data_IF_933857287826
#
_entry.id   IF_933857287826
#
_cell.length_a   1.000
_cell.length_b   1.000
_cell.length_c   1.000
_cell.angle_alpha   90.00
_cell.angle_beta   90.00
_cell.angle_gamma   90.00
#
_symmetry.space_group_name_H-M   'P 1'
#
loop_
_entity.id
_entity.type
_entity.pdbx_description
1 polymer ?
#
# COMPACT_ATOMS: atom_id res chain seq x y z
N UNK A 1 -33.05 24.84 -41.53
CA UNK A 1 -33.03 23.00 -41.28
C UNK A 1 -32.81 22.97 -39.77
N UNK A 2 -33.47 22.01 -39.29
CA UNK A 2 -34.04 21.83 -38.08
C UNK A 2 -32.79 21.70 -37.00
N UNK A 3 -32.68 22.41 -35.57
CA UNK A 3 -33.08 21.64 -34.51
C UNK A 3 -32.64 20.47 -34.16
N UNK A 4 -31.70 20.49 -33.02
CA UNK A 4 -32.16 19.87 -31.82
C UNK A 4 -30.73 20.29 -30.60
N UNK A 5 -31.49 20.80 -29.62
CA UNK A 5 -30.95 21.51 -28.08
C UNK A 5 -30.55 19.67 -27.45
N UNK A 6 -29.64 19.14 -27.34
CA UNK A 6 -29.66 18.08 -25.74
C UNK A 6 -29.62 19.13 -24.69
N UNK A 7 -30.54 19.14 -23.91
CA UNK A 7 -30.18 19.16 -22.83
C UNK A 7 -30.84 17.73 -22.48
N UNK A 8 -29.49 17.70 -21.62
CA UNK A 8 -29.09 16.09 -20.71
C UNK A 8 -28.68 16.68 -19.35
N UNK A 9 -29.68 16.50 -18.54
CA UNK A 9 -29.40 16.68 -16.55
C UNK A 9 -28.29 15.74 -16.39
N UNK A 10 -27.73 16.67 -15.79
CA UNK A 10 -26.87 16.09 -14.92
C UNK A 10 -27.65 15.97 -13.58
N UNK A 11 -28.07 14.30 -13.84
CA UNK A 11 -28.11 13.32 -12.34
C UNK A 11 -27.28 13.62 -11.62
N UNK A 12 -26.93 14.06 -10.41
CA UNK A 12 -26.16 14.05 -9.26
C UNK A 12 -26.35 12.52 -8.80
N UNK A 13 -25.43 11.76 -9.22
CA UNK A 13 -24.91 10.48 -8.56
C UNK A 13 -24.85 10.78 -7.16
N UNK A 14 -25.97 10.17 -5.96
CA UNK A 14 -25.57 10.08 -4.75
C UNK A 14 -24.39 8.49 -4.76
N UNK A 15 -23.39 8.86 -4.61
CA UNK A 15 -22.18 8.36 -4.43
C UNK A 15 -21.04 8.63 -3.72
N UNK A 16 -20.83 9.65 -2.96
CA UNK A 16 -19.96 10.36 -2.32
C UNK A 16 -19.40 9.59 -0.93
N UNK A 17 -19.87 8.84 -0.69
CA UNK A 17 -19.79 7.78 0.51
C UNK A 17 -18.26 6.75 0.75
N UNK A 18 -18.02 6.70 -0.47
CA UNK A 18 -17.37 5.45 -0.67
C UNK A 18 -15.67 5.89 -0.82
N UNK A 19 -15.75 6.93 -0.76
CA UNK A 19 -14.05 7.32 -1.64
C UNK A 19 -13.17 7.79 0.32
N UNK A 20 -14.02 8.02 1.09
CA UNK A 20 -13.41 8.61 2.31
C UNK A 20 -12.14 8.01 2.96
N UNK A 21 -11.98 6.38 2.88
CA UNK A 21 -10.98 5.74 3.47
C UNK A 21 -10.08 5.68 2.41
N UNK A 22 -9.81 5.80 0.99
CA UNK A 22 -9.13 5.85 -0.05
C UNK A 22 -7.98 7.27 -0.08
N UNK A 23 -9.18 8.38 -0.09
CA UNK A 23 -8.05 9.96 0.95
C UNK A 23 -7.47 9.73 1.68
N UNK A 24 -7.86 9.02 2.83
CA UNK A 24 -6.93 9.16 4.11
C UNK A 24 -5.82 8.06 3.93
N UNK A 25 -5.59 6.89 2.99
CA UNK A 25 -4.87 6.21 3.11
C UNK A 25 -3.95 6.90 2.06
N UNK A 26 -4.05 7.32 0.98
CA UNK A 26 -3.31 8.74 0.14
C UNK A 26 -2.86 9.92 0.55
N UNK A 27 -3.47 10.44 1.87
CA UNK A 27 -2.98 11.51 2.76
C UNK A 27 -1.97 10.88 3.41
N UNK A 28 -1.99 9.58 4.48
CA UNK A 28 -1.27 9.01 4.83
C UNK A 28 0.24 8.86 4.17
N UNK A 29 0.07 8.05 3.32
CA UNK A 29 1.18 8.27 2.24
C UNK A 29 2.03 9.50 2.20
N UNK A 30 1.18 10.30 1.46
CA UNK A 30 1.86 11.73 0.88
C UNK A 30 2.66 12.03 2.09
N UNK A 31 1.90 12.09 3.63
CA UNK A 31 2.84 12.74 4.62
C UNK A 31 4.25 11.66 4.89
N UNK A 32 3.66 10.26 4.62
CA UNK A 32 5.25 9.81 4.74
C UNK A 32 5.96 9.97 4.14
N UNK A 33 6.03 10.84 2.86
CA UNK A 33 6.80 10.75 1.98
C UNK A 33 7.57 11.99 2.09
N UNK A 34 6.74 13.18 2.37
CA UNK A 34 6.83 14.40 2.82
C UNK A 34 7.84 14.58 4.12
N UNK A 35 7.65 13.18 4.99
CA UNK A 35 8.50 13.16 5.93
C UNK A 35 9.68 12.85 5.61
N UNK A 36 10.13 11.74 4.32
CA UNK A 36 11.39 11.49 4.34
C UNK A 36 11.85 12.15 3.42
N UNK A 37 11.15 13.05 2.62
CA UNK A 37 11.85 14.07 1.44
C UNK A 37 12.35 15.29 2.57
N UNK A 38 11.97 15.61 3.85
CA UNK A 38 12.28 16.56 4.73
C UNK A 38 13.19 16.03 5.40
N UNK A 39 13.46 14.80 5.95
CA UNK A 39 15.10 14.31 6.51
C UNK A 39 16.47 13.98 5.06
N UNK A 40 15.91 14.35 3.85
CA UNK A 40 16.85 14.68 3.00
C UNK A 40 17.43 15.47 3.32
N UNK A 41 17.13 16.93 4.32
CA UNK A 41 17.37 18.14 4.56
C UNK A 41 17.97 18.30 5.72
N UNK A 42 17.11 17.26 6.56
CA UNK A 42 18.23 17.34 8.28
C UNK A 42 19.13 16.42 8.53
N UNK A 43 20.18 17.08 9.36
CA UNK A 43 21.05 16.54 9.55
C UNK A 43 21.21 17.03 11.19
N UNK A 44 20.97 16.23 12.67
CA UNK A 44 21.23 16.57 13.79
C UNK A 44 22.23 17.09 14.37
N UNK A 45 23.17 16.59 13.33
CA UNK A 45 24.64 17.42 13.97
C UNK A 45 24.96 18.54 13.62
N UNK A 46 24.37 19.13 11.90
CA UNK A 46 24.18 20.45 11.85
C UNK A 46 22.68 21.44 12.64
N UNK A 47 21.91 20.74 12.74
CA UNK A 47 20.72 21.74 13.96
C UNK A 47 21.02 21.90 15.04
N UNK A 48 22.33 21.00 15.79
CA UNK A 48 22.97 21.35 17.68
C UNK A 48 24.02 21.80 16.99
N UNK A 49 24.94 22.39 15.56
CA UNK A 49 26.13 22.91 15.64
C UNK A 49 25.48 24.45 15.48
N UNK A 50 24.50 24.82 14.49
CA UNK A 50 23.94 26.04 14.71
C UNK A 50 22.48 26.48 15.64
N UNK A 51 22.80 26.55 16.74
CA UNK A 51 21.95 27.13 17.86
C UNK A 51 21.56 28.51 17.25
N UNK A 52 19.94 28.78 16.53
CA UNK A 52 19.71 29.75 16.11
C UNK A 52 19.77 30.73 15.25
N UNK A 53 21.02 30.54 14.17
CA UNK A 53 20.93 31.21 13.08
C UNK A 53 21.34 30.83 11.63
N UNK A 54 19.97 29.58 11.22
CA UNK A 54 19.24 29.24 9.87
C UNK A 54 19.30 27.52 9.86
N UNK A 55 18.32 26.92 9.83
CA UNK A 55 17.57 25.63 9.90
C UNK A 55 18.00 24.82 8.72
N UNK A 56 18.73 24.74 7.73
CA UNK A 56 19.07 24.43 6.82
C UNK A 56 20.70 23.87 6.42
N UNK A 57 20.87 22.52 6.23
CA UNK A 57 21.80 21.63 5.18
C UNK A 57 22.99 22.66 4.87
N UNK A 58 23.92 22.47 6.04
CA UNK A 58 25.16 23.07 5.42
C UNK A 58 25.83 22.21 4.18
N UNK A 59 25.65 21.07 3.98
CA UNK A 59 26.04 20.62 2.75
C UNK A 59 25.44 21.40 1.28
N UNK A 60 24.61 22.01 1.25
CA UNK A 60 23.29 22.71 0.01
C UNK A 60 24.60 23.92 -0.11
N UNK A 61 25.32 24.66 1.14
CA UNK A 61 26.07 25.87 1.26
C UNK A 61 27.84 25.42 0.64
N UNK A 62 28.17 23.85 0.77
CA UNK A 62 29.35 23.74 0.79
C UNK A 62 30.12 24.36 -0.38
N UNK A 63 29.69 24.35 -1.44
CA UNK A 63 30.18 25.27 -2.34
C UNK A 63 30.06 27.23 -2.20
N UNK A 64 29.64 27.50 -0.75
CA UNK A 64 29.75 28.53 -0.57
C UNK A 64 30.47 28.68 0.53
N UNK A 65 31.61 28.10 1.19
CA UNK A 65 32.04 28.24 1.81
C UNK A 65 33.00 28.60 1.95
N UNK A 66 33.46 29.50 0.64
CA UNK A 66 34.83 30.57 0.18
C UNK A 66 34.39 31.69 0.57
N UNK A 67 33.14 32.12 0.90
CA UNK A 67 32.42 33.16 1.04
C UNK A 67 32.47 33.66 2.72
N UNK A 68 33.03 32.76 3.71
CA UNK A 68 33.24 32.73 5.37
C UNK A 68 34.36 33.56 5.55
N UNK A 69 34.32 34.75 5.61
CA UNK A 69 35.57 35.35 5.99
C UNK A 69 36.48 35.39 7.43
N UNK A 70 37.48 35.24 7.96
CA UNK A 70 38.21 35.10 8.92
C UNK A 70 38.71 33.57 9.07
N UNK A 71 39.15 33.65 10.70
CA UNK A 71 39.53 32.27 11.51
C UNK A 71 38.88 31.12 11.34
N UNK A 72 37.55 31.30 10.99
CA UNK A 72 36.64 30.13 10.98
C UNK A 72 36.25 29.72 9.75
N UNK A 73 36.70 30.35 8.38
CA UNK A 73 36.57 29.57 7.64
C UNK A 73 36.83 28.03 7.65
N UNK A 74 38.24 27.57 7.52
CA UNK A 74 38.79 26.36 7.75
C UNK A 74 37.91 25.09 8.31
N UNK A 75 37.26 25.96 9.60
CA UNK A 75 36.49 24.74 10.53
C UNK A 75 35.37 24.78 9.86
N UNK A 76 34.36 25.70 9.34
CA UNK A 76 33.58 25.68 8.57
C UNK A 76 32.91 25.10 7.63
N UNK A 77 34.17 25.30 6.31
CA UNK A 77 34.71 24.24 5.21
C UNK A 77 34.65 23.16 5.89
N UNK A 78 35.45 22.48 6.59
CA UNK A 78 35.67 20.85 6.80
C UNK A 78 34.03 21.04 7.72
N UNK A 79 33.28 21.09 8.28
CA UNK A 79 32.17 20.27 8.89
C UNK A 79 31.04 20.41 7.77
N UNK A 80 30.98 21.46 6.24
CA UNK A 80 30.41 21.25 5.26
C UNK A 80 30.76 20.11 5.04
N UNK A 81 32.05 20.20 4.32
CA UNK A 81 32.55 18.65 3.85
C UNK A 81 31.89 17.29 4.24
N UNK A 82 32.27 17.43 5.77
CA UNK A 82 32.08 16.32 6.89
C UNK A 82 30.17 16.16 6.80
N UNK A 83 29.28 17.21 6.67
CA UNK A 83 27.89 16.73 6.62
C UNK A 83 27.38 16.94 5.47
N UNK A 84 28.17 17.07 3.95
CA UNK A 84 27.81 16.84 2.84
C UNK A 84 28.05 15.47 2.51
N UNK A 85 28.98 14.74 3.04
CA UNK A 85 29.45 13.39 3.00
C UNK A 85 28.53 12.61 3.99
N UNK A 86 28.21 12.57 5.18
CA UNK A 86 27.14 12.05 6.27
C UNK A 86 25.33 12.26 5.02
N UNK A 87 25.66 13.40 4.34
CA UNK A 87 24.20 13.07 3.64
C UNK A 87 24.18 12.44 2.67
N UNK A 88 25.04 12.41 1.47
CA UNK A 88 25.40 11.43 0.30
C UNK A 88 25.39 9.91 0.91
N UNK A 89 25.85 9.76 1.93
CA UNK A 89 25.92 8.66 2.52
C UNK A 89 24.28 7.87 2.94
N UNK A 90 23.64 9.11 3.15
CA UNK A 90 21.82 8.45 3.74
C UNK A 90 21.14 8.37 2.50
N UNK A 91 21.60 9.33 1.33
CA UNK A 91 20.52 9.43 0.22
C UNK A 91 20.34 8.42 -0.14
N UNK A 92 20.58 7.51 -0.80
CA UNK A 92 20.56 5.94 -1.56
C UNK A 92 19.67 5.34 -0.27
N UNK A 93 19.35 5.57 0.77
CA UNK A 93 18.61 4.68 1.67
C UNK A 93 17.39 5.51 2.01
N UNK A 94 17.03 6.55 1.73
CA UNK A 94 15.98 7.89 1.71
C UNK A 94 15.36 7.59 0.15
N UNK A 95 16.44 7.53 -0.80
CA UNK A 95 16.00 7.54 -1.58
C UNK A 95 14.53 6.22 -2.11
N UNK A 96 15.49 5.38 -1.42
CA UNK A 96 15.31 3.92 -1.89
C UNK A 96 13.58 3.72 -1.22
N UNK A 97 13.52 4.14 0.13
CA UNK A 97 12.54 4.51 0.94
C UNK A 97 11.17 5.42 0.29
N UNK A 98 11.75 6.29 -0.34
CA UNK A 98 11.08 7.00 -1.12
C UNK A 98 10.20 6.23 -2.15
N UNK A 99 10.82 6.07 -3.20
CA UNK A 99 10.73 4.78 -4.05
C UNK A 99 9.90 3.38 -3.38
N UNK A 100 10.30 3.01 -2.52
CA UNK A 100 9.29 1.91 -1.70
C UNK A 100 8.21 2.31 -1.33
N UNK A 101 7.97 3.96 -1.45
CA UNK A 101 6.24 4.43 -0.66
C UNK A 101 5.78 5.33 -2.08
N UNK A 102 6.09 5.36 -3.19
CA UNK A 102 6.06 5.82 -4.20
C UNK A 102 5.61 4.71 -5.20
N UNK A 103 6.57 3.65 -5.56
CA UNK A 103 6.43 2.77 -6.31
C UNK A 103 5.25 2.28 -5.99
N UNK A 104 4.48 1.36 -7.21
CA UNK A 104 2.88 0.80 -6.96
C UNK A 104 2.93 -0.07 -5.87
N UNK A 105 2.82 0.26 -4.90
CA UNK A 105 2.69 -0.14 -3.32
C UNK A 105 0.91 -0.78 -3.11
N UNK A 106 0.35 -1.37 -3.11
CA UNK A 106 -0.90 -1.93 -2.52
C UNK A 106 -1.52 -1.14 -1.91
N UNK A 107 -1.84 0.39 -2.10
CA UNK A 107 -3.15 1.59 -2.02
C UNK A 107 -4.16 0.65 -1.44
N UNK A 108 -4.37 -0.29 -0.96
CA UNK A 108 -5.61 -0.94 -1.06
C UNK A 108 -6.34 -1.19 -2.71
N UNK A 109 -5.16 -1.37 -3.85
CA UNK A 109 -5.88 -1.64 -4.64
C UNK A 109 -4.42 -2.97 -4.87
N UNK A 110 -4.57 -3.66 -4.47
CA UNK A 110 -3.96 -5.25 -4.85
C UNK A 110 -4.75 -5.91 -6.53
N UNK A 111 -4.16 -5.31 -7.59
CA UNK A 111 -5.32 -5.85 -8.57
C UNK A 111 -5.27 -7.41 -8.11
N UNK A 112 -6.30 -8.39 -8.70
CA UNK A 112 -6.62 -9.66 -8.29
C UNK A 112 -5.24 -10.25 -8.85
N UNK A 113 -4.98 -9.78 -9.83
CA UNK A 113 -3.91 -10.94 -10.50
C UNK A 113 -2.59 -10.58 -9.69
N UNK A 114 -2.47 -9.90 -8.78
CA UNK A 114 -1.21 -9.77 -7.71
C UNK A 114 -1.69 -10.54 -6.66
N UNK A 115 -2.83 -10.34 -6.50
CA UNK A 115 -3.73 -11.38 -4.97
C UNK A 115 -3.73 -13.03 -5.69
N UNK A 116 -3.96 -13.29 -6.99
CA UNK A 116 -3.72 -14.43 -7.42
C UNK A 116 -2.67 -15.17 -7.32
N UNK A 117 -1.22 -14.12 -7.46
CA UNK A 117 -0.26 -14.59 -7.68
C UNK A 117 0.19 -15.29 -5.87
N UNK A 118 0.17 -13.96 -4.87
CA UNK A 118 0.24 -14.26 -3.22
C UNK A 118 -0.57 -15.49 -2.88
N UNK A 119 -1.53 -15.76 -3.55
CA UNK A 119 -2.53 -16.84 -3.06
C UNK A 119 -2.10 -18.05 -3.77
N UNK A 120 -1.49 -18.08 -4.98
CA UNK A 120 -0.65 -19.22 -5.00
C UNK A 120 0.34 -19.53 -4.09
N UNK A 121 0.97 -18.35 -3.81
CA UNK A 121 2.43 -18.86 -2.98
C UNK A 121 1.88 -19.53 -1.98
N UNK A 122 0.98 -19.17 -1.20
CA UNK A 122 0.59 -19.42 -0.10
C UNK A 122 -0.42 -20.25 0.19
N UNK A 123 -1.10 -20.95 -0.79
CA UNK A 123 -1.49 -22.18 -0.76
C UNK A 123 -0.55 -23.63 -1.28
N UNK A 124 0.27 -23.07 -1.57
CA UNK A 124 1.82 -24.07 -2.42
C UNK A 124 2.09 -24.53 -0.50
N UNK A 125 2.60 -23.42 -0.21
CA UNK A 125 3.20 -23.43 1.43
C UNK A 125 2.18 -24.51 2.42
N UNK A 126 0.53 -24.61 2.47
CA UNK A 126 0.35 -25.43 2.90
C UNK A 126 -0.36 -26.72 2.07
N UNK A 127 0.46 -27.08 0.95
CA UNK A 127 0.24 -28.55 0.04
C UNK A 127 -0.54 -28.23 -0.70
N UNK A 128 -1.30 -27.30 -1.03
CA UNK A 128 -2.42 -27.00 -2.31
C UNK A 128 -1.79 -26.67 -3.03
N UNK A 129 -1.03 -27.11 -3.82
CA UNK A 129 -0.64 -27.12 -5.21
C UNK A 129 -1.22 -27.87 -6.37
N UNK A 130 -1.38 -27.59 -7.64
CA UNK A 130 -1.93 -28.09 -9.20
C UNK A 130 -3.03 -28.27 -8.96
N UNK A 131 -4.07 -29.76 -8.77
CA UNK A 131 -5.46 -29.27 -8.90
C UNK A 131 -6.05 -28.53 -7.71
N UNK A 132 -5.55 -28.62 -6.62
CA UNK A 132 -5.84 -28.17 -5.51
C UNK A 132 -5.72 -26.64 -5.80
N UNK A 133 -4.89 -26.30 -6.17
CA UNK A 133 -4.48 -24.62 -6.50
C UNK A 133 -5.66 -24.16 -7.19
N UNK A 134 -5.79 -25.16 -9.09
CA UNK A 134 -7.22 -24.76 -10.04
C UNK A 134 -8.08 -24.24 -8.85
N UNK A 135 -8.48 -25.54 -8.13
CA UNK A 135 -10.17 -25.67 -7.02
C UNK A 135 -10.37 -23.89 -6.24
N UNK A 136 -8.82 -23.59 -5.76
CA UNK A 136 -9.49 -22.63 -5.00
C UNK A 136 -9.31 -21.31 -5.86
N UNK A 137 -8.35 -21.28 -6.77
CA UNK A 137 -8.33 -20.20 -7.82
C UNK A 137 -10.25 -19.75 -8.58
N UNK A 138 -10.74 -21.38 -8.82
CA UNK A 138 -12.12 -21.04 -9.00
C UNK A 138 -12.73 -20.78 -8.06
N UNK A 139 -12.64 -21.17 -6.72
CA UNK A 139 -13.65 -21.13 -5.86
C UNK A 139 -13.91 -19.01 -5.55
N UNK A 140 -12.30 -18.49 -5.00
CA UNK A 140 -12.12 -17.30 -4.87
C UNK A 140 -12.68 -16.57 -5.89
N UNK A 141 -12.19 -16.97 -7.13
CA UNK A 141 -12.25 -15.88 -8.56
C UNK A 141 -13.97 -16.14 -8.92
N UNK A 142 -14.46 -16.82 -9.10
CA UNK A 142 -15.53 -16.93 -9.80
C UNK A 142 -16.96 -16.85 -8.91
N UNK A 143 -17.02 -17.00 -7.64
CA UNK A 143 -17.90 -17.54 -6.54
C UNK A 143 -17.97 -16.69 -5.66
N UNK A 144 -16.85 -16.06 -5.12
CA UNK A 144 -16.56 -15.84 -3.97
C UNK A 144 -15.91 -14.31 -3.81
N UNK A 145 -15.72 -13.43 -4.53
CA UNK A 145 -15.40 -11.97 -5.09
C UNK A 145 -14.13 -11.58 -5.83
N UNK A 146 -14.06 -12.81 -6.60
CA UNK A 146 -12.94 -12.50 -7.86
C UNK A 146 -11.74 -11.90 -7.22
N UNK A 147 -11.36 -12.31 -6.19
CA UNK A 147 -9.91 -12.14 -5.74
C UNK A 147 -9.76 -10.54 -5.64
N UNK A 148 -10.44 -9.84 -5.56
CA UNK A 148 -10.27 -8.64 -4.93
C UNK A 148 -10.86 -8.54 -3.37
N UNK A 149 -9.45 -7.57 -3.25
CA UNK A 149 -9.60 -7.36 -1.52
C UNK A 149 -10.83 -6.56 -1.02
N UNK A 150 -11.13 -5.82 -1.82
CA UNK A 150 -12.65 -4.74 -1.41
C UNK A 150 -13.97 -5.46 -2.30
N UNK A 151 -13.82 -6.59 -1.97
CA UNK A 151 -15.10 -7.34 -2.40
C UNK A 151 -16.40 -7.44 -1.29
N UNK A 152 -17.09 -6.26 -1.41
CA UNK A 152 -17.51 -5.94 -0.66
C UNK A 152 -19.26 -6.43 -0.84
N UNK A 153 -20.28 -7.02 -0.21
CA UNK A 153 -21.50 -7.58 -0.05
C UNK A 153 -22.27 -6.25 -0.17
N UNK A 154 -22.97 -5.37 -0.30
CA UNK A 154 -24.36 -4.40 0.11
C UNK A 154 -25.31 -4.78 0.98
N UNK A 155 -25.58 -6.24 0.59
CA UNK A 155 -26.81 -7.18 1.53
C UNK A 155 -26.35 -7.71 1.90
N UNK A 156 -24.86 -7.83 2.12
CA UNK A 156 -24.96 -9.17 3.68
C UNK A 156 -23.20 -7.72 3.95
N UNK A 157 -22.88 -9.01 5.14
CA UNK A 157 -21.15 -8.44 5.98
C UNK A 157 -19.94 -9.03 5.48
N UNK A 158 -20.76 -9.99 4.12
CA UNK A 158 -19.53 -10.73 3.77
C UNK A 158 -18.68 -9.85 3.02
N UNK A 159 -17.06 -10.39 3.18
CA UNK A 159 -15.89 -9.26 2.72
C UNK A 159 -14.70 -9.60 2.10
N UNK A 160 -14.10 -9.40 1.41
CA UNK A 160 -12.86 -9.61 0.94
C UNK A 160 -12.85 -11.05 0.25
N UNK A 161 -10.90 -11.35 -0.49
CA UNK A 161 -11.40 -12.55 -1.21
C UNK A 161 -11.95 -13.60 -1.00
N UNK A 162 -11.73 -13.98 0.60
CA UNK A 162 -12.78 -15.44 0.78
C UNK A 162 -14.47 -14.98 0.98
N UNK A 163 -14.63 -13.84 0.96
CA UNK A 163 -16.15 -13.77 1.40
C UNK A 163 -16.50 -13.99 2.57
N UNK A 164 -15.87 -13.56 3.96
CA UNK A 164 -16.06 -14.08 5.01
C UNK A 164 -17.19 -13.49 5.82
N UNK A 165 -18.10 -13.66 6.30
CA UNK A 165 -19.35 -13.83 6.66
C UNK A 165 -19.09 -13.54 8.44
N UNK A 166 -19.11 -12.64 9.35
CA UNK A 166 -18.52 -11.02 8.91
C UNK A 166 -17.29 -11.33 9.11
N UNK A 167 -16.82 -10.03 7.59
CA UNK A 167 -15.56 -10.30 7.55
C UNK A 167 -14.57 -10.03 8.84
N UNK A 168 -15.12 -9.55 9.68
CA UNK A 168 -14.27 -9.16 11.27
C UNK A 168 -13.56 -10.50 11.71
N UNK A 169 -13.95 -11.53 11.29
CA UNK A 169 -13.56 -12.96 11.27
C UNK A 169 -12.20 -13.00 11.14
N UNK A 170 -11.64 -12.37 10.17
CA UNK A 170 -10.37 -12.55 9.48
C UNK A 170 -9.48 -11.80 10.75
N UNK A 171 -9.73 -10.86 11.59
CA UNK A 171 -8.77 -11.14 12.71
C UNK A 171 -8.03 -9.62 12.34
N UNK A 172 -7.25 -8.89 13.41
CA UNK A 172 -6.73 -7.44 13.36
C UNK A 172 -5.88 -7.13 11.96
N UNK A 173 -6.57 -5.94 11.06
CA UNK A 173 -6.23 -5.55 9.90
C UNK A 173 -6.34 -6.09 8.81
N UNK A 174 -7.61 -7.27 8.67
CA UNK A 174 -8.16 -8.01 7.69
C UNK A 174 -8.45 -6.98 6.38
N UNK A 175 -9.03 -5.82 7.03
CA UNK A 175 -9.73 -5.05 5.93
C UNK A 175 -9.16 -4.57 4.68
N UNK A 176 -7.62 -4.09 4.79
CA UNK A 176 -7.04 -3.65 3.45
C UNK A 176 -5.55 -4.82 3.26
N UNK A 177 -5.95 -5.31 3.91
CA UNK A 177 -4.57 -6.91 3.76
C UNK A 177 -5.23 -7.57 2.54
N UNK A 178 -4.37 -8.22 1.88
CA UNK A 178 -4.69 -9.49 1.11
C UNK A 178 -3.99 -10.80 1.66
N UNK A 179 -2.78 -10.82 2.50
CA UNK A 179 -2.10 -11.78 2.92
C UNK A 179 -3.25 -11.80 4.50
N UNK A 180 -3.64 -10.94 4.75
CA UNK A 180 -4.36 -11.75 5.86
C UNK A 180 -5.84 -12.07 5.77
N UNK A 181 -6.59 -11.83 4.77
CA UNK A 181 -7.44 -12.28 4.13
C UNK A 181 -7.65 -13.61 3.38
N UNK A 182 -6.52 -13.96 2.88
CA UNK A 182 -6.08 -15.50 1.98
C UNK A 182 -5.40 -15.86 2.89
N UNK A 183 -5.02 -15.97 4.10
CA UNK A 183 -4.29 -16.56 5.50
C UNK A 183 -5.41 -17.57 6.16
N UNK A 184 -6.47 -16.17 6.20
CA UNK A 184 -7.76 -16.92 7.04
C UNK A 184 -8.82 -17.51 5.95
N UNK A 185 -8.68 -17.53 5.14
CA UNK A 185 -9.26 -18.23 3.80
C UNK A 185 -8.86 -19.75 3.70
N UNK A 186 -8.05 -19.46 3.65
CA UNK A 186 -7.10 -21.18 3.56
C UNK A 186 -7.56 -22.32 4.93
N UNK A 187 -6.96 -21.06 6.31
CA UNK A 187 -7.52 -21.81 7.18
C UNK A 187 -8.64 -22.12 7.06
N UNK A 188 -10.01 -21.31 6.92
CA UNK A 188 -11.18 -21.88 7.17
C UNK A 188 -11.63 -22.73 6.02
N UNK A 189 -11.00 -22.98 4.53
CA UNK A 189 -11.32 -24.03 3.74
C UNK A 189 -10.74 -25.12 4.45
N UNK A 190 -9.51 -25.37 5.16
CA UNK A 190 -9.28 -26.61 5.68
C UNK A 190 -9.82 -27.02 6.79
N UNK A 191 -10.13 -26.05 7.81
CA UNK A 191 -11.37 -26.31 8.83
C UNK A 191 -12.79 -27.07 8.40
N UNK A 192 -13.15 -26.53 7.33
CA UNK A 192 -14.87 -26.54 7.10
C UNK A 192 -14.67 -27.67 6.41
N UNK A 193 -13.55 -28.04 4.63
CA UNK A 193 -13.54 -28.72 3.84
C UNK A 193 -12.56 -29.90 3.62
N UNK A 194 -11.65 -29.23 4.59
CA UNK A 194 -10.42 -30.17 4.25
C UNK A 194 -9.36 -29.87 3.21
N UNK A 195 -10.16 -29.53 1.69
CA UNK A 195 -9.21 -29.20 0.50
C UNK A 195 -10.11 -28.22 -0.28
N UNK A 196 -9.57 -27.38 -0.99
CA UNK A 196 -10.05 -26.59 -1.88
C UNK A 196 -11.03 -27.06 -2.69
N UNK A 197 -10.68 -28.54 -3.89
CA UNK A 197 -11.73 -29.17 -4.27
C UNK A 197 -13.03 -29.75 -3.86
N UNK A 198 -12.74 -29.74 -2.92
CA UNK A 198 -13.81 -30.31 -1.78
C UNK A 198 -15.09 -29.09 -1.51
N UNK A 199 -14.43 -28.01 -1.21
CA UNK A 199 -14.73 -26.91 -0.63
C UNK A 199 -15.70 -26.24 -2.18
N UNK A 200 -15.28 -26.43 -3.26
CA UNK A 200 -16.02 -26.34 -4.57
C UNK A 200 -16.74 -26.77 -4.65
N UNK A 201 -16.56 -28.69 -4.47
CA UNK A 201 -17.56 -29.18 -5.19
C UNK A 201 -19.25 -29.16 -4.36
N UNK A 202 -18.91 -28.84 -2.92
CA UNK A 202 -20.08 -28.44 -2.04
C UNK A 202 -20.55 -27.11 -2.91
N UNK A 203 -19.80 -26.38 -2.90
CA UNK A 203 -20.35 -24.76 -3.33
C UNK A 203 -20.88 -25.01 -5.03
N UNK A 204 -20.63 -25.75 -5.76
CA UNK A 204 -21.51 -26.15 -7.18
C UNK A 204 -22.51 -26.80 -6.84
N UNK A 205 -22.90 -28.03 -5.94
CA UNK A 205 -23.80 -28.83 -5.52
C UNK A 205 -24.90 -27.83 -4.89
N UNK A 206 -24.87 -27.05 -4.38
CA UNK A 206 -25.79 -25.89 -3.92
C UNK A 206 -26.38 -24.75 -4.80
N UNK A 207 -26.11 -24.75 -5.91
CA UNK A 207 -26.79 -24.29 -7.02
C UNK A 207 -27.36 -23.06 -7.11
N UNK A 208 -26.14 -22.44 -6.62
CA UNK A 208 -26.33 -20.65 -6.38
C UNK A 208 -25.65 -20.06 -7.75
N UNK A 209 -26.13 -20.33 -8.89
CA UNK A 209 -26.56 -20.12 -10.34
C UNK A 209 -27.69 -20.34 -11.02
#
# INVERSE_FOLDING_TARGET
>A
MAIFIALGVMAAWPGLASAEPFARQAEVLQYQVAGLEARRWKSKSVINFWNHRGRWALHIRHGKCWQVQGNQRRKVCKKARQSLRFHQSRLPSLEARIEKLEAPHDTGFLPPARAVVLGQKMAARVGWAGTQWNCLKQLWGHLEGGWYVYADNPTSSAYGIPQALPGSKMGVGWRNSAFAQIKWGLGYVRAQYGTPCSALSTRLAKGWY
#
